data_IF_609060070479
#
_entry.id   IF_609060070479
#
_cell.length_a   1.000
_cell.length_b   1.000
_cell.length_c   1.000
_cell.angle_alpha   90.00
_cell.angle_beta   90.00
_cell.angle_gamma   90.00
#
_symmetry.space_group_name_H-M   'P 1'
#
loop_
_entity.id
_entity.type
_entity.pdbx_description
1 polymer ?
#
# COMPACT_ATOMS: atom_id res chain seq x y z
N UNK A 1 49.49 -38.37 16.87
CA UNK A 1 48.04 -38.39 16.19
C UNK A 1 47.82 -36.77 15.92
N UNK A 2 48.65 -36.02 16.77
CA UNK A 2 47.63 -34.65 16.42
C UNK A 2 48.28 -33.68 15.33
N UNK A 3 49.16 -34.13 14.45
CA UNK A 3 49.85 -33.74 13.32
C UNK A 3 48.90 -33.76 11.98
N UNK A 4 48.00 -34.91 12.26
CA UNK A 4 47.31 -35.51 11.23
C UNK A 4 46.03 -34.52 11.17
N UNK A 5 45.31 -34.30 12.48
CA UNK A 5 44.09 -33.34 12.56
C UNK A 5 44.56 -31.62 12.48
N UNK A 6 45.55 -31.56 12.61
CA UNK A 6 46.04 -29.96 11.84
C UNK A 6 45.93 -30.06 10.34
N UNK A 7 46.33 -30.87 9.55
CA UNK A 7 46.21 -30.81 8.26
C UNK A 7 44.52 -30.97 7.37
N UNK A 8 44.03 -31.93 8.13
CA UNK A 8 42.79 -31.70 8.15
C UNK A 8 42.08 -30.40 8.23
N UNK A 9 42.20 -29.90 9.08
CA UNK A 9 41.49 -28.51 9.23
C UNK A 9 42.23 -26.88 8.23
N UNK A 10 43.47 -27.38 7.71
CA UNK A 10 43.68 -26.67 6.53
C UNK A 10 43.54 -26.64 5.00
N UNK A 11 42.74 -27.75 5.19
CA UNK A 11 41.97 -27.92 3.68
C UNK A 11 41.45 -26.82 3.40
N UNK A 12 41.71 -25.81 3.44
CA UNK A 12 41.04 -24.68 2.39
C UNK A 12 40.84 -24.90 1.08
N UNK A 13 39.96 -25.95 0.28
CA UNK A 13 39.76 -26.20 -1.01
C UNK A 13 38.75 -24.54 -1.09
N UNK A 14 39.00 -23.31 -1.48
CA UNK A 14 38.49 -22.62 -2.12
C UNK A 14 37.28 -22.90 -3.01
N UNK A 15 36.46 -22.08 -3.23
CA UNK A 15 35.13 -22.34 -3.94
C UNK A 15 36.13 -21.99 -5.05
N UNK A 16 35.69 -22.57 -6.49
CA UNK A 16 35.97 -22.47 -7.80
C UNK A 16 35.38 -21.13 -8.73
N UNK A 17 35.73 -20.84 -9.60
CA UNK A 17 35.18 -19.68 -9.97
C UNK A 17 33.92 -20.27 -10.63
N UNK A 18 33.69 -21.42 -11.27
CA UNK A 18 32.63 -22.19 -12.07
C UNK A 18 31.63 -22.15 -10.76
N UNK A 19 32.11 -22.71 -9.90
CA UNK A 19 30.80 -22.76 -8.55
C UNK A 19 30.26 -21.62 -8.32
N UNK A 20 30.76 -20.27 -8.11
CA UNK A 20 30.22 -18.86 -8.21
C UNK A 20 29.49 -18.98 -9.22
N UNK A 21 29.64 -19.12 -10.76
CA UNK A 21 29.31 -18.60 -11.79
C UNK A 21 28.17 -19.18 -11.97
N UNK A 22 28.00 -20.64 -11.59
CA UNK A 22 26.44 -21.31 -11.82
C UNK A 22 25.69 -20.91 -10.63
N UNK A 23 25.93 -20.16 -9.19
CA UNK A 23 24.97 -19.30 -8.45
C UNK A 23 24.85 -18.30 -9.15
N UNK A 24 25.57 -17.40 -9.15
CA UNK A 24 24.59 -15.91 -10.07
C UNK A 24 24.14 -16.39 -11.31
N UNK A 25 24.51 -17.54 -11.86
CA UNK A 25 23.11 -17.79 -13.20
C UNK A 25 21.87 -18.18 -12.87
N UNK A 26 21.76 -18.77 -11.83
CA UNK A 26 20.83 -19.55 -10.76
C UNK A 26 19.91 -18.18 -10.03
N UNK A 27 20.33 -17.04 -9.83
CA UNK A 27 20.34 -16.17 -9.27
C UNK A 27 19.81 -15.04 -10.16
N UNK A 28 20.22 -14.84 -10.99
CA UNK A 28 19.94 -14.12 -12.28
C UNK A 28 18.77 -14.32 -12.30
N UNK A 29 18.41 -15.78 -13.23
CA UNK A 29 17.02 -16.37 -13.80
C UNK A 29 16.19 -16.16 -12.71
N UNK A 30 15.87 -16.23 -11.21
CA UNK A 30 15.35 -15.80 -10.61
C UNK A 30 15.05 -14.54 -9.81
N UNK A 31 15.72 -13.64 -9.96
CA UNK A 31 15.80 -12.55 -10.15
C UNK A 31 15.16 -11.44 -11.06
N UNK A 32 15.08 -12.27 -12.51
CA UNK A 32 14.38 -11.51 -13.50
C UNK A 32 12.75 -11.96 -13.89
N UNK A 33 12.52 -13.04 -12.61
CA UNK A 33 10.67 -13.60 -12.36
C UNK A 33 10.52 -12.49 -11.26
N UNK A 34 11.23 -12.59 -10.45
CA UNK A 34 11.02 -12.01 -8.56
C UNK A 34 10.92 -11.00 -8.88
N UNK A 35 11.51 -10.09 -9.52
CA UNK A 35 11.78 -8.67 -9.60
C UNK A 35 10.21 -8.09 -10.38
N UNK A 36 10.00 -8.07 -11.47
CA UNK A 36 8.38 -7.72 -12.00
C UNK A 36 7.50 -8.17 -11.04
N UNK A 37 7.75 -9.32 -10.53
CA UNK A 37 6.30 -9.96 -9.99
C UNK A 37 6.01 -9.18 -8.64
N UNK A 38 7.04 -9.01 -8.24
CA UNK A 38 7.19 -8.15 -6.18
C UNK A 38 6.91 -7.04 -6.59
N UNK A 39 7.52 -6.15 -7.95
CA UNK A 39 6.65 -5.21 -8.28
C UNK A 39 5.15 -4.60 -8.04
N UNK A 40 5.06 -5.82 -9.31
CA UNK A 40 3.29 -5.21 -9.36
C UNK A 40 2.39 -5.99 -7.67
N UNK A 41 3.08 -6.59 -6.95
CA UNK A 41 2.34 -7.35 -5.98
C UNK A 41 2.10 -5.99 -4.72
N UNK A 42 3.57 -5.10 -4.81
CA UNK A 42 3.76 -4.11 -3.78
C UNK A 42 2.70 -2.99 -4.25
N UNK A 43 2.69 -2.61 -5.49
CA UNK A 43 1.58 -1.76 -6.37
C UNK A 43 0.50 -1.70 -6.17
N UNK A 44 0.06 -2.68 -6.36
CA UNK A 44 -1.26 -3.85 -5.92
C UNK A 44 -1.61 -3.29 -4.32
N UNK A 45 -0.33 -3.40 -3.41
CA UNK A 45 -0.65 -3.66 -1.83
C UNK A 45 -0.77 -2.18 -1.62
N UNK A 46 -0.58 -1.08 -2.51
CA UNK A 46 -0.57 0.15 -2.22
C UNK A 46 -2.01 0.91 -2.81
N UNK A 47 -2.03 0.08 -3.83
CA UNK A 47 -3.74 0.66 -4.22
C UNK A 47 -4.97 -0.10 -3.21
N UNK A 48 -4.83 -1.22 -2.61
CA UNK A 48 -5.75 -1.39 -1.93
C UNK A 48 -5.45 -1.21 -0.57
N UNK A 49 -4.55 -0.76 -0.22
CA UNK A 49 -4.16 -0.07 0.81
C UNK A 49 -4.76 1.65 0.64
N UNK A 50 -4.81 2.33 -0.24
CA UNK A 50 -5.38 3.53 -0.49
C UNK A 50 -7.22 3.73 -0.79
N UNK A 51 -7.58 2.57 -1.71
CA UNK A 51 -8.72 2.26 -1.29
C UNK A 51 -9.20 2.09 0.49
N UNK A 52 -8.67 1.23 0.95
CA UNK A 52 -8.99 1.00 2.19
C UNK A 52 -8.91 2.06 3.43
N UNK A 53 -7.87 3.15 2.95
CA UNK A 53 -7.65 4.56 3.90
C UNK A 53 -9.25 5.48 3.48
N UNK A 54 -9.39 5.62 2.32
CA UNK A 54 -10.65 6.10 1.80
C UNK A 54 -11.97 5.70 2.19
N UNK A 55 -12.15 4.29 2.72
CA UNK A 55 -13.05 4.14 2.69
C UNK A 55 -13.08 3.71 4.50
N UNK A 56 -11.91 4.27 5.41
CA UNK A 56 -12.25 4.09 6.23
C UNK A 56 -12.47 5.70 6.90
N UNK A 57 -11.63 6.68 6.17
CA UNK A 57 -12.23 8.05 6.35
C UNK A 57 -13.17 8.43 5.61
N UNK A 58 -14.17 7.95 4.84
CA UNK A 58 -15.55 8.18 4.71
C UNK A 58 -16.27 7.42 5.96
N UNK A 59 -15.68 6.01 6.37
CA UNK A 59 -16.13 5.66 7.50
C UNK A 59 -16.60 6.53 9.00
N UNK A 60 -15.37 7.14 9.03
CA UNK A 60 -15.23 7.64 10.39
C UNK A 60 -15.87 9.57 10.08
N UNK A 61 -16.26 9.57 8.88
CA UNK A 61 -17.45 11.05 8.44
C UNK A 61 -18.65 10.66 8.98
N UNK A 62 -19.44 8.84 8.47
CA UNK A 62 -20.74 8.83 9.07
C UNK A 62 -20.49 9.19 10.91
N UNK A 63 -19.80 8.21 11.62
CA UNK A 63 -19.28 8.34 13.22
C UNK A 63 -19.11 9.61 13.20
N UNK A 64 -18.73 11.03 12.43
CA UNK A 64 -19.16 12.33 12.80
C UNK A 64 -20.49 13.19 12.47
N UNK A 65 -20.69 12.51 11.54
CA UNK A 65 -22.60 13.21 11.25
C UNK A 65 -23.58 12.34 12.77
N UNK A 66 -23.40 10.91 12.68
CA UNK A 66 -24.03 10.22 13.54
C UNK A 66 -24.32 11.07 14.92
N UNK A 67 -23.03 11.85 14.88
CA UNK A 67 -22.48 12.51 16.51
C UNK A 67 -23.10 14.03 16.16
N UNK A 68 -22.91 14.56 15.25
CA UNK A 68 -23.47 15.87 15.00
C UNK A 68 -24.07 15.97 13.33
N UNK A 69 -25.63 16.20 13.63
CA UNK A 69 -25.97 15.92 11.70
C UNK A 69 -26.06 17.10 11.49
N UNK A 70 -25.44 18.22 12.30
CA UNK A 70 -25.64 19.76 11.08
C UNK A 70 -24.38 19.94 10.37
N UNK A 71 -23.44 19.10 10.24
CA UNK A 71 -22.02 19.42 9.58
C UNK A 71 -22.29 17.95 8.78
N UNK A 72 -21.93 18.56 7.13
CA UNK A 72 -22.14 17.59 6.24
C UNK A 72 -20.71 17.95 5.13
N UNK A 73 -19.70 18.63 5.54
CA UNK A 73 -18.30 18.28 5.33
C UNK A 73 -17.05 18.18 6.40
N UNK A 74 -16.52 17.35 6.05
CA UNK A 74 -15.64 17.23 6.88
C UNK A 74 -14.07 17.22 6.61
N UNK A 75 -13.27 18.04 6.89
CA UNK A 75 -11.53 17.65 6.11
C UNK A 75 -10.67 17.12 7.65
N UNK A 76 -9.40 16.71 7.68
CA UNK A 76 -9.15 16.18 8.23
C UNK A 76 -9.16 16.75 9.76
N UNK A 77 -9.07 17.69 9.75
CA UNK A 77 -9.07 18.55 11.53
C UNK A 77 -10.25 17.97 11.76
N UNK A 78 -11.65 18.06 11.42
CA UNK A 78 -13.30 17.67 11.28
C UNK A 78 -13.34 16.30 11.96
N UNK A 79 -12.21 15.43 10.96
CA UNK A 79 -12.27 13.88 11.60
C UNK A 79 -10.88 13.13 12.54
N UNK A 80 -10.00 14.56 13.03
CA UNK A 80 -9.16 13.67 13.62
C UNK A 80 -9.33 12.92 14.63
N UNK A 81 -10.71 13.43 15.93
CA UNK A 81 -11.20 12.42 16.44
C UNK A 81 -11.87 11.15 16.38
N UNK A 82 -11.91 11.05 14.65
CA UNK A 82 -12.55 9.66 14.59
C UNK A 82 -11.53 8.55 13.75
N UNK A 83 -10.78 9.28 13.35
CA UNK A 83 -9.12 8.88 12.61
C UNK A 83 -7.70 8.77 13.48
N UNK A 84 -7.09 7.93 12.79
CA UNK A 84 -5.41 8.09 13.52
C UNK A 84 -4.97 7.92 12.67
N UNK A 85 -3.58 8.65 12.56
CA UNK A 85 -2.40 8.12 11.42
C UNK A 85 -2.74 7.82 9.63
N UNK A 86 -3.66 8.77 9.03
CA UNK A 86 -3.90 8.83 8.02
C UNK A 86 -2.49 9.74 7.32
N UNK A 87 -2.59 9.14 6.14
CA UNK A 87 -1.13 9.66 5.61
C UNK A 87 -1.00 10.76 4.89
N UNK A 88 -2.26 10.99 4.46
CA UNK A 88 -3.05 12.30 3.13
C UNK A 88 -3.83 12.67 3.87
N UNK A 89 -3.17 14.25 4.29
CA UNK A 89 -4.08 15.23 5.33
C UNK A 89 -4.91 15.77 3.75
N UNK A 90 -5.05 16.24 2.73
CA UNK A 90 -5.44 17.25 2.02
C UNK A 90 -6.44 16.74 1.57
N UNK A 91 -7.21 15.77 1.97
CA UNK A 91 -8.92 15.28 1.62
C UNK A 91 -10.13 15.95 2.02
N UNK A 92 -11.06 16.08 1.60
CA UNK A 92 -12.71 16.58 2.14
C UNK A 92 -13.86 15.60 2.18
N UNK A 93 -14.13 15.06 3.14
CA UNK A 93 -15.57 14.49 2.60
C UNK A 93 -16.86 14.85 2.58
N UNK A 94 -17.66 14.97 1.89
CA UNK A 94 -18.57 15.98 2.00
C UNK A 94 -20.47 14.31 1.72
N UNK A 95 -21.55 15.13 2.52
CA UNK A 95 -22.28 14.15 2.42
C UNK A 95 -23.42 15.23 2.24
N UNK A 96 -24.10 14.36 1.33
CA UNK A 96 -24.94 15.32 0.54
C UNK A 96 -26.29 14.02 -0.41
N UNK A 97 -27.79 14.21 -0.34
CA UNK A 97 -28.73 13.21 -1.14
C UNK A 97 -28.57 12.02 -0.79
N UNK A 98 -28.62 11.40 0.57
CA UNK A 98 -27.73 10.31 1.28
C UNK A 98 -26.59 9.57 0.82
N UNK A 99 -25.62 10.59 0.26
CA UNK A 99 -24.26 9.42 -0.45
C UNK A 99 -23.40 10.12 0.33
N UNK A 100 -22.23 9.81 0.64
CA UNK A 100 -20.80 10.35 1.37
C UNK A 100 -19.94 10.89 -0.29
N UNK A 101 -19.11 11.27 -0.27
CA UNK A 101 -18.64 11.71 -1.69
C UNK A 101 -16.99 11.78 -0.74
N UNK A 102 -15.82 11.44 -0.77
CA UNK A 102 -14.34 12.03 -0.87
C UNK A 102 -14.01 12.41 -1.98
N UNK A 103 -12.92 13.99 -1.65
CA UNK A 103 -12.38 14.82 -2.92
C UNK A 103 -11.04 14.70 -2.49
N UNK A 104 -9.92 15.04 -3.27
CA UNK A 104 -8.57 15.12 -2.91
C UNK A 104 -8.01 14.39 -2.00
N UNK A 105 -8.30 13.15 -2.03
CA UNK A 105 -7.63 11.93 -2.00
C UNK A 105 -7.06 10.56 -3.19
N UNK A 106 -5.96 10.57 -3.24
CA UNK A 106 -5.32 9.26 -4.25
C UNK A 106 -6.06 8.43 -4.97
N UNK A 107 -7.34 7.65 -3.91
CA UNK A 107 -8.23 6.88 -4.33
C UNK A 107 -8.66 7.31 -5.25
N UNK A 108 -9.02 8.25 -6.20
CA UNK A 108 -9.36 8.76 -7.09
C UNK A 108 -8.37 8.48 -8.29
N UNK A 109 -7.13 8.32 -8.48
CA UNK A 109 -6.58 7.67 -9.27
C UNK A 109 -7.39 6.32 -9.96
N UNK A 110 -7.12 5.37 -8.65
CA UNK A 110 -7.60 4.41 -8.68
C UNK A 110 -8.96 3.82 -9.13
N UNK A 111 -9.71 5.04 -8.73
CA UNK A 111 -11.31 4.41 -9.16
C UNK A 111 -11.87 4.89 -10.39
N UNK A 112 -11.21 6.53 -10.57
CA UNK A 112 -11.74 7.27 -11.99
C UNK A 112 -10.57 7.58 -13.15
N UNK A 113 -9.88 6.86 -12.73
CA UNK A 113 -8.50 6.50 -13.77
C UNK A 113 -7.75 8.25 -14.19
N UNK A 114 -8.50 9.09 -13.25
CA UNK A 114 -8.10 10.59 -13.03
C UNK A 114 -7.64 11.31 -12.13
N UNK A 115 -6.64 12.00 -11.50
CA UNK A 115 -6.52 13.07 -10.24
C UNK A 115 -6.78 14.51 -10.62
N UNK A 116 -7.82 14.78 -9.82
CA UNK A 116 -7.91 16.59 -9.53
C UNK A 116 -8.35 16.56 -8.52
N UNK A 117 -7.55 17.62 -7.69
CA UNK A 117 -8.51 17.84 -6.08
C UNK A 117 -10.02 18.36 -6.28
N UNK A 118 -10.68 18.59 -7.64
CA UNK A 118 -12.64 18.27 -7.27
C UNK A 118 -12.75 16.72 -7.73
N UNK A 119 -11.74 16.09 -8.29
CA UNK A 119 -12.24 14.56 -8.36
C UNK A 119 -12.88 14.02 -7.04
N UNK A 120 -13.89 13.80 -7.12
CA UNK A 120 -14.92 13.49 -6.14
C UNK A 120 -15.21 11.55 -6.65
N UNK A 121 -15.10 10.69 -5.31
CA UNK A 121 -15.08 9.13 -5.66
C UNK A 121 -16.43 8.78 -4.40
N UNK A 122 -17.33 8.44 -5.06
CA UNK A 122 -18.30 8.07 -3.95
C UNK A 122 -17.86 6.87 -2.86
N UNK A 123 -18.17 6.67 -1.59
CA UNK A 123 -18.35 4.88 -0.94
C UNK A 123 -18.43 3.78 -1.96
N UNK A 124 -19.84 3.60 -2.99
CA UNK A 124 -20.22 2.83 -3.99
C UNK A 124 -19.17 2.51 -4.77
N UNK A 125 -18.27 3.40 -5.27
CA UNK A 125 -17.26 3.47 -5.79
C UNK A 125 -15.97 2.54 -5.83
N UNK A 126 -15.76 3.05 -4.36
CA UNK A 126 -14.57 2.32 -3.47
C UNK A 126 -14.71 0.82 -3.04
N UNK A 127 -16.25 0.71 -2.83
CA UNK A 127 -16.74 -0.61 -2.18
C UNK A 127 -16.44 -1.47 -4.03
N UNK A 128 -16.41 -1.22 -4.74
CA UNK A 128 -16.52 -1.74 -6.23
C UNK A 128 -14.69 -2.02 -6.39
N UNK A 129 -14.11 -1.03 -6.26
CA UNK A 129 -12.61 -0.91 -6.71
C UNK A 129 -11.86 -1.90 -5.10
N UNK A 130 -12.53 -1.97 -4.45
CA UNK A 130 -12.14 -2.82 -3.19
C UNK A 130 -12.15 -4.42 -3.78
N UNK A 131 -13.03 -4.92 -4.68
CA UNK A 131 -12.87 -6.13 -4.62
C UNK A 131 -12.44 -7.00 -5.77
#
# INVERSE_FOLDING_TARGET
MLKKMKKMLKNDRGLTLVELLAVIVILGIIAAIAVPSIGNIIDNSKEDAQVAEALQIIGAAKLANASDSSVTTWDNSGLAEFLDNVEDESYSVSYSDGSYTLTGHDSAVIVKSTYTDETAVTEAELIEAAK
#
